data_IF_076013015914
#
_entry.id   IF_076013015914
#
_cell.length_a   1.000
_cell.length_b   1.000
_cell.length_c   1.000
_cell.angle_alpha   90.00
_cell.angle_beta   90.00
_cell.angle_gamma   90.00
#
_symmetry.space_group_name_H-M   'P 1'
#
loop_
_entity.id
_entity.type
_entity.pdbx_description
1 polymer ?
#
# COMPACT_ATOMS: atom_id res chain seq x y z
N UNK A 1 1.98 -5.31 15.14
CA UNK A 1 1.31 -3.96 14.03
C UNK A 1 0.48 -2.79 14.24
N UNK A 2 -0.25 -2.91 15.68
CA UNK A 2 -0.75 -1.56 15.53
C UNK A 2 0.69 -0.59 16.30
N UNK A 3 1.25 -1.29 17.28
CA UNK A 3 2.75 -0.28 17.81
C UNK A 3 3.32 0.22 16.50
N UNK A 4 3.80 -0.55 15.56
CA UNK A 4 3.95 -0.20 14.18
C UNK A 4 3.56 0.73 13.47
N UNK A 5 2.12 1.07 13.16
CA UNK A 5 1.37 1.94 13.16
C UNK A 5 1.81 3.28 13.68
N UNK A 6 1.08 2.80 14.71
CA UNK A 6 1.82 4.44 15.54
C UNK A 6 3.06 4.87 15.30
N UNK A 7 3.88 4.14 15.40
CA UNK A 7 5.27 4.26 14.70
C UNK A 7 5.74 5.03 13.87
N UNK A 8 5.31 4.67 12.68
CA UNK A 8 5.25 4.96 11.31
C UNK A 8 4.50 6.15 11.22
N UNK A 9 3.39 6.66 11.71
CA UNK A 9 2.34 7.67 11.38
C UNK A 9 2.80 8.98 10.91
N UNK A 10 2.74 9.72 9.88
CA UNK A 10 2.87 11.15 9.90
C UNK A 10 2.22 11.75 8.52
N UNK A 11 2.14 13.03 8.77
CA UNK A 11 1.26 13.62 7.49
C UNK A 11 1.77 13.56 6.19
N UNK A 12 3.08 12.82 6.43
CA UNK A 12 4.24 12.45 5.06
C UNK A 12 3.19 11.33 4.01
N UNK A 13 2.44 10.57 5.17
CA UNK A 13 2.02 9.03 4.05
C UNK A 13 0.55 9.22 4.47
N UNK A 14 0.06 10.04 5.62
CA UNK A 14 -1.42 10.05 6.29
C UNK A 14 -2.25 10.90 6.17
N UNK A 15 -3.87 10.84 5.77
CA UNK A 15 -4.25 11.71 5.53
C UNK A 15 -5.90 11.75 6.73
N UNK A 16 -5.47 10.43 7.73
CA UNK A 16 -6.62 10.28 8.74
C UNK A 16 -5.06 11.08 10.41
N UNK A 17 -6.59 11.31 10.70
CA UNK A 17 -5.69 11.56 12.47
C UNK A 17 -4.54 10.58 12.35
N UNK A 18 -3.64 10.63 13.82
CA UNK A 18 -3.23 9.52 14.27
C UNK A 18 -4.05 8.55 14.96
N UNK A 19 -3.47 6.99 15.11
CA UNK A 19 -4.31 6.36 16.18
C UNK A 19 -4.49 6.13 16.84
N UNK A 20 -5.47 6.28 17.80
CA UNK A 20 -5.70 6.72 19.37
C UNK A 20 -4.57 5.48 19.93
N UNK A 21 -3.56 5.68 20.97
CA UNK A 21 -3.02 5.01 22.07
C UNK A 21 -4.11 3.52 22.38
N UNK A 22 -3.32 2.50 21.68
CA UNK A 22 -3.99 0.92 21.82
C UNK A 22 -5.22 1.15 20.76
N UNK A 23 -5.00 1.37 19.61
CA UNK A 23 -6.14 1.15 18.70
C UNK A 23 -6.09 -0.29 18.03
N UNK A 24 -6.63 -0.87 18.13
CA UNK A 24 -7.09 -2.25 17.15
C UNK A 24 -6.79 -2.43 15.80
N UNK A 25 -5.90 -3.37 14.95
CA UNK A 25 -5.60 -3.18 13.53
C UNK A 25 -6.77 -3.95 12.73
N UNK A 26 -7.09 -4.72 13.31
CA UNK A 26 -8.21 -5.56 13.03
C UNK A 26 -9.91 -4.90 13.66
N UNK A 27 -10.39 -3.91 13.08
CA UNK A 27 -11.74 -3.57 13.46
C UNK A 27 -12.57 -2.52 12.25
N UNK A 28 -13.69 -2.65 12.18
CA UNK A 28 -14.21 -1.92 11.00
C UNK A 28 -14.28 -2.34 9.70
N UNK A 29 -14.30 -3.67 9.44
CA UNK A 29 -13.82 -4.15 7.92
C UNK A 29 -12.56 -4.52 7.65
N UNK A 30 -11.41 -4.43 8.92
CA UNK A 30 -9.97 -4.73 8.49
C UNK A 30 -9.71 -6.01 9.05
N UNK A 31 -9.53 -6.96 7.69
CA UNK A 31 -9.73 -8.36 8.10
C UNK A 31 -7.79 -8.76 8.06
N UNK A 32 -7.55 -9.58 8.63
CA UNK A 32 -6.38 -10.10 8.77
C UNK A 32 -5.82 -10.34 7.58
N UNK A 33 -6.48 -11.26 6.64
CA UNK A 33 -6.39 -11.57 5.34
C UNK A 33 -6.25 -10.53 4.22
N UNK A 34 -6.12 -9.40 4.62
CA UNK A 34 -6.01 -8.24 3.83
C UNK A 34 -4.70 -7.65 4.16
N UNK A 35 -3.93 -7.96 4.96
CA UNK A 35 -2.53 -7.81 5.29
C UNK A 35 -1.35 -8.73 4.89
N UNK A 36 -0.40 -8.75 4.36
CA UNK A 36 0.83 -8.84 4.37
C UNK A 36 2.15 -9.17 5.60
N UNK A 37 2.73 -9.50 6.46
CA UNK A 37 3.77 -8.74 7.27
C UNK A 37 5.05 -9.28 6.72
N UNK A 38 6.18 -8.46 7.13
CA UNK A 38 7.26 -8.37 7.14
C UNK A 38 7.77 -8.46 8.63
N UNK A 39 8.15 -10.28 8.71
CA UNK A 39 8.99 -10.50 9.97
C UNK A 39 10.51 -10.78 9.77
N UNK A 40 11.23 -10.17 11.22
CA UNK A 40 12.61 -10.82 11.15
C UNK A 40 12.46 -11.04 12.47
N UNK A 41 13.38 -11.55 13.14
CA UNK A 41 13.96 -12.30 14.36
C UNK A 41 12.79 -12.37 15.09
N UNK A 42 11.16 -12.97 14.39
CA UNK A 42 9.80 -13.19 15.21
C UNK A 42 9.41 -12.08 15.62
N UNK A 43 9.97 -10.54 14.99
CA UNK A 43 8.90 -9.50 15.25
C UNK A 43 8.61 -9.13 14.17
N UNK A 44 7.45 -8.04 13.91
CA UNK A 44 6.60 -7.91 12.68
C UNK A 44 7.35 -6.21 12.27
N UNK A 45 8.31 -6.30 11.21
CA UNK A 45 9.19 -5.21 10.95
C UNK A 45 8.20 -4.31 9.60
N UNK A 46 7.41 -4.82 9.43
CA UNK A 46 6.57 -4.14 8.34
C UNK A 46 5.20 -4.96 7.77
N UNK A 47 4.33 -4.41 7.39
CA UNK A 47 3.14 -4.41 6.49
C UNK A 47 2.66 -4.05 6.00
N UNK A 48 1.79 -4.46 4.55
CA UNK A 48 1.10 -4.01 3.59
C UNK A 48 -0.53 -4.55 3.45
N UNK A 49 -1.15 -3.48 3.43
CA UNK A 49 -2.64 -4.08 3.25
C UNK A 49 -3.12 -3.82 1.61
N UNK A 50 -3.80 -4.75 1.24
CA UNK A 50 -4.34 -4.83 -0.46
C UNK A 50 -6.12 -4.87 -0.21
N UNK A 51 -6.89 -4.45 -0.98
CA UNK A 51 -8.14 -4.59 -0.84
C UNK A 51 -8.60 -4.86 -2.08
N UNK A 52 -10.04 -4.97 -2.12
CA UNK A 52 -10.81 -4.55 -3.81
C UNK A 52 -11.01 -3.19 -3.78
N UNK A 53 -10.71 -2.31 -4.63
CA UNK A 53 -11.02 -1.01 -4.57
C UNK A 53 -12.61 -0.55 -4.25
N UNK A 54 -12.98 -1.28 -4.77
CA UNK A 54 -14.79 -0.84 -4.77
C UNK A 54 -15.63 -2.77 -4.37
N UNK A 55 -16.46 -2.44 -4.07
CA UNK A 55 -16.93 -3.47 -3.83
C UNK A 55 -17.89 -4.28 -5.36
N UNK A 56 -17.85 -3.47 -6.13
CA UNK A 56 -18.57 -4.10 -7.73
C UNK A 56 -17.65 -5.42 -8.28
N UNK A 57 -18.89 -6.22 -8.81
CA UNK A 57 -18.57 -7.16 -9.26
C UNK A 57 -17.84 -7.25 -10.86
N UNK A 58 -17.49 -6.50 -11.37
CA UNK A 58 -17.14 -5.81 -12.62
C UNK A 58 -15.86 -5.39 -11.97
N UNK A 59 -15.44 -4.78 -11.17
CA UNK A 59 -14.10 -4.72 -10.53
C UNK A 59 -12.83 -5.85 -9.94
N UNK A 60 -13.62 -6.56 -9.68
CA UNK A 60 -13.05 -8.17 -8.44
C UNK A 60 -11.77 -8.36 -9.12
N UNK A 61 -11.27 -8.07 -10.53
CA UNK A 61 -10.18 -8.39 -11.30
C UNK A 61 -8.82 -7.18 -10.55
N UNK A 62 -9.32 -6.28 -9.81
CA UNK A 62 -8.47 -5.16 -9.16
C UNK A 62 -8.21 -5.38 -7.42
N UNK A 63 -7.04 -5.24 -7.29
CA UNK A 63 -6.40 -5.50 -5.90
C UNK A 63 -6.10 -3.18 -6.07
N UNK A 64 -6.37 -3.10 -4.56
CA UNK A 64 -5.78 -1.51 -4.12
C UNK A 64 -4.34 -1.95 -3.09
N UNK A 65 -3.74 -1.53 -2.85
CA UNK A 65 -3.34 -1.06 -1.68
C UNK A 65 -3.23 -0.12 -0.62
N UNK A 66 -3.54 -0.20 0.32
CA UNK A 66 -4.06 0.99 1.33
C UNK A 66 -3.73 0.66 2.61
N UNK A 67 -1.96 1.05 2.72
CA UNK A 67 -1.46 0.93 3.74
C UNK A 67 0.15 0.24 3.62
N UNK A 68 1.20 1.11 3.83
CA UNK A 68 2.35 0.25 3.44
C UNK A 68 3.21 1.16 4.91
N UNK A 69 3.73 -0.30 5.74
CA UNK A 69 4.36 0.57 6.58
C UNK A 69 5.76 -0.25 7.14
N UNK A 70 7.00 0.18 7.14
CA UNK A 70 7.93 -0.63 7.83
C UNK A 70 8.94 0.57 8.69
N UNK A 71 9.34 -0.69 9.84
CA UNK A 71 9.52 -0.01 10.79
C UNK A 71 11.26 0.78 10.41
N UNK A 72 11.05 2.06 11.25
CA UNK A 72 11.83 3.16 10.63
C UNK A 72 13.68 2.41 10.59
N UNK A 73 14.28 1.97 11.83
CA UNK A 73 14.92 1.31 11.82
C UNK A 73 15.32 0.29 10.58
N UNK A 74 14.54 -0.50 9.50
CA UNK A 74 14.74 -1.69 8.74
C UNK A 74 14.38 -0.66 7.61
N UNK A 75 14.29 1.21 7.31
CA UNK A 75 13.86 1.77 6.24
C UNK A 75 14.94 1.50 5.37
N UNK A 76 15.43 1.43 4.04
CA UNK A 76 16.16 1.84 2.79
C UNK A 76 17.03 0.18 3.01
N UNK A 77 16.53 -1.09 4.13
CA UNK A 77 17.03 -2.47 3.81
C UNK A 77 15.92 -3.26 2.75
N UNK A 78 15.21 -2.68 1.86
CA UNK A 78 14.29 -2.97 0.72
C UNK A 78 13.01 -4.06 1.15
N UNK A 79 12.70 -4.04 2.33
CA UNK A 79 11.74 -4.65 3.10
C UNK A 79 10.44 -3.70 2.18
N UNK A 80 10.41 -2.80 1.95
CA UNK A 80 9.10 -2.09 1.41
C UNK A 80 8.86 -2.40 -0.15
N UNK A 81 9.94 -3.02 -0.93
CA UNK A 81 10.00 -3.19 -1.93
C UNK A 81 9.52 -4.75 -2.03
N UNK A 82 10.46 -5.58 -1.20
CA UNK A 82 9.60 -7.47 -0.71
C UNK A 82 8.26 -7.41 -0.53
N UNK A 83 7.95 -6.75 0.49
CA UNK A 83 6.52 -5.90 0.93
C UNK A 83 5.50 -5.96 -0.46
N UNK A 84 5.96 -4.76 -1.06
CA UNK A 84 5.29 -4.71 -2.56
C UNK A 84 5.28 -5.55 -3.58
N UNK A 85 5.83 -6.24 -3.59
CA UNK A 85 6.28 -7.23 -4.69
C UNK A 85 5.51 -8.59 -4.43
N UNK A 86 5.61 -8.70 -2.87
CA UNK A 86 4.80 -9.98 -1.91
C UNK A 86 3.37 -9.51 -2.39
N UNK A 87 2.59 -8.34 -2.41
CA UNK A 87 1.20 -8.20 -2.31
C UNK A 87 0.62 -8.25 -3.84
N UNK A 88 1.69 -7.86 -4.58
CA UNK A 88 1.48 -8.14 -6.33
C UNK A 88 1.15 -9.66 -6.66
N UNK A 89 2.44 -10.32 -6.09
CA UNK A 89 2.31 -11.99 -5.93
C UNK A 89 1.25 -12.46 -5.35
N UNK A 90 0.85 -12.29 -4.72
CA UNK A 90 -0.61 -12.99 -3.81
C UNK A 90 -2.19 -11.91 -4.26
N UNK A 91 -1.68 -10.94 -4.87
CA UNK A 91 -3.12 -10.55 -5.78
C UNK A 91 -3.37 -11.31 -6.91
N UNK A 92 -2.02 -11.69 -7.87
CA UNK A 92 -2.26 -12.68 -8.92
C UNK A 92 -2.76 -13.79 -9.14
N UNK A 93 -2.15 -14.28 -7.50
CA UNK A 93 -2.69 -15.88 -7.15
C UNK A 93 -4.39 -15.72 -7.12
N UNK A 94 -4.82 -15.11 -6.56
CA UNK A 94 -6.41 -14.20 -6.17
C UNK A 94 -6.69 -14.34 -7.65
N UNK A 95 -5.69 -14.23 -8.54
CA UNK A 95 -6.87 -14.17 -10.06
C UNK A 95 -6.49 -12.92 -10.23
N UNK A 96 -6.48 -11.73 -9.21
CA UNK A 96 -6.37 -10.39 -10.13
C UNK A 96 -5.49 -10.27 -10.76
N UNK A 97 -5.87 -8.99 -12.05
CA UNK A 97 -5.09 -8.84 -12.92
C UNK A 97 -4.15 -7.39 -13.36
N UNK A 98 -4.30 -6.63 -11.81
CA UNK A 98 -4.13 -4.93 -11.75
C UNK A 98 -4.12 -4.74 -10.31
N UNK A 99 -3.09 -4.65 -9.40
CA UNK A 99 -3.06 -3.50 -8.67
C UNK A 99 -2.43 -2.03 -8.92
N UNK A 100 -3.39 -1.50 -8.14
CA UNK A 100 -3.46 0.23 -7.90
C UNK A 100 -3.64 0.33 -6.55
N UNK A 101 -2.58 2.13 -6.41
CA UNK A 101 -2.95 2.61 -4.81
C UNK A 101 -2.97 4.10 -5.52
N UNK A 102 -2.97 5.13 -4.10
CA UNK A 102 -2.99 6.31 -4.01
C UNK A 102 -1.97 6.50 -2.90
N UNK A 103 -1.29 7.68 -3.31
CA UNK A 103 0.27 8.47 -2.32
C UNK A 103 0.14 9.98 -2.56
N UNK A 104 -0.11 9.87 -1.13
CA UNK A 104 0.37 11.76 -1.40
C UNK A 104 1.61 12.59 -2.23
N UNK A 105 1.29 13.51 -2.98
CA UNK A 105 2.25 14.05 -3.84
C UNK A 105 3.67 14.50 -3.38
N UNK A 106 3.81 14.82 -2.10
CA UNK A 106 5.00 15.10 -1.51
C UNK A 106 5.02 14.04 -1.05
N UNK A 107 5.18 12.78 -1.07
CA UNK A 107 5.60 11.78 -0.37
C UNK A 107 6.50 10.65 -1.17
N UNK A 108 7.78 11.78 -1.71
CA UNK A 108 8.51 11.18 -2.84
C UNK A 108 9.54 10.01 -2.42
N UNK A 109 9.70 9.44 -1.29
CA UNK A 109 10.06 8.26 -0.78
C UNK A 109 8.98 7.53 -1.21
N UNK A 110 7.97 7.08 -1.31
CA UNK A 110 7.04 6.29 -1.48
C UNK A 110 6.73 5.78 -2.86
N UNK A 111 6.74 7.45 -3.58
CA UNK A 111 6.25 7.31 -5.05
C UNK A 111 7.49 6.54 -5.71
N UNK A 112 8.90 6.73 -5.67
CA UNK A 112 10.04 6.58 -5.99
C UNK A 112 9.69 4.73 -5.75
N UNK A 113 9.26 4.14 -4.50
CA UNK A 113 9.58 2.73 -4.18
C UNK A 113 8.23 1.99 -5.17
N UNK A 114 7.18 2.45 -5.36
CA UNK A 114 6.04 2.40 -6.27
C UNK A 114 6.67 2.10 -7.56
N UNK A 115 7.47 3.42 -8.30
CA UNK A 115 8.19 3.52 -9.76
C UNK A 115 8.91 2.28 -9.46
N UNK A 116 10.05 1.96 -8.97
CA UNK A 116 10.73 1.13 -8.70
C UNK A 116 10.37 -0.51 -8.81
N UNK A 117 8.74 -0.98 -8.26
CA UNK A 117 8.02 -2.25 -8.17
C UNK A 117 7.04 -1.92 -9.64
N UNK A 118 7.57 -1.01 -10.67
CA UNK A 118 7.22 -1.23 -11.67
C UNK A 118 5.53 -0.53 -11.77
N UNK A 119 5.22 0.09 -11.09
CA UNK A 119 3.65 1.03 -11.14
C UNK A 119 3.84 2.28 -11.58
N UNK A 120 3.17 2.62 -12.15
CA UNK A 120 2.84 4.31 -13.47
C UNK A 120 2.28 5.14 -13.26
N UNK A 121 2.33 6.46 -12.61
CA UNK A 121 1.20 7.51 -12.80
C UNK A 121 -0.09 7.43 -13.49
N UNK A 122 -0.79 7.15 -13.41
CA UNK A 122 -2.35 7.42 -14.20
C UNK A 122 -3.10 8.81 -13.72
N UNK A 123 -2.95 8.71 -13.05
CA UNK A 123 -3.47 10.41 -12.74
C UNK A 123 -3.06 11.60 -11.26
N UNK A 124 -3.37 12.46 -11.43
CA UNK A 124 -3.25 13.29 -10.24
C UNK A 124 -4.42 13.83 -10.02
N UNK A 125 -4.57 14.25 -8.77
CA UNK A 125 -6.06 15.00 -7.96
C UNK A 125 -5.01 16.30 -7.41
N UNK A 126 -5.37 16.86 -8.04
CA UNK A 126 -4.52 18.64 -7.37
C UNK A 126 -5.45 19.06 -6.02
N UNK A 127 -4.44 19.11 -4.75
CA UNK A 127 -5.38 19.53 -3.70
C UNK A 127 -6.27 18.88 -3.15
N UNK A 128 -6.28 17.51 -3.30
CA UNK A 128 -7.41 16.39 -3.02
C UNK A 128 -7.21 16.71 -1.27
N UNK A 129 -6.36 16.74 -0.46
CA UNK A 129 -6.21 16.66 1.06
C UNK A 129 -5.30 17.79 1.74
N UNK A 130 -6.10 18.10 2.57
CA UNK A 130 -5.60 19.51 3.76
C UNK A 130 -5.10 18.76 4.80
N UNK A 131 -4.00 18.74 4.83
CA UNK A 131 -3.09 17.57 5.83
C UNK A 131 -1.55 18.15 6.34
N UNK A 132 -1.53 18.48 7.70
CA UNK A 132 -0.65 19.02 8.54
C UNK A 132 -0.59 20.19 8.05
N UNK A 133 -1.57 21.22 7.89
CA UNK A 133 -1.51 22.57 7.32
C UNK A 133 -1.21 23.07 5.98
N UNK A 134 -1.73 21.76 5.08
CA UNK A 134 -1.09 22.43 4.06
C UNK A 134 -2.12 21.39 2.92
N UNK A 135 -2.31 21.91 1.65
CA UNK A 135 -2.77 20.61 0.76
C UNK A 135 -1.70 20.10 0.30
N UNK A 136 -2.03 18.63 -0.38
CA UNK A 136 -1.46 17.96 -1.14
C UNK A 136 -2.25 17.35 -1.90
N UNK A 137 -1.64 16.92 -3.27
CA UNK A 137 -1.87 16.10 -4.20
C UNK A 137 -1.83 14.81 -3.82
N UNK A 138 -3.08 14.47 -4.67
CA UNK A 138 -3.40 12.81 -4.30
C UNK A 138 -2.80 12.02 -5.82
N UNK A 139 -1.73 11.43 -5.65
CA UNK A 139 -1.51 10.50 -7.11
C UNK A 139 -1.55 9.20 -7.33
N UNK A 140 -2.84 8.81 -8.31
CA UNK A 140 -3.23 7.56 -8.43
C UNK A 140 -2.10 7.07 -9.68
N UNK A 141 -1.75 5.92 -9.16
CA UNK A 141 -0.45 4.80 -9.66
C UNK A 141 -0.75 3.67 -9.63
N UNK A 142 -0.58 2.68 -11.01
CA UNK A 142 -0.97 1.34 -11.27
C UNK A 142 0.24 0.71 -12.00
N UNK A 143 -0.64 -0.45 -11.34
CA UNK A 143 0.43 -1.78 -12.06
C UNK A 143 -0.41 -2.72 -12.97
N UNK A 144 -0.30 -3.09 -14.15
CA UNK A 144 -0.80 -4.82 -14.38
C UNK A 144 -0.07 -5.91 -14.02
N UNK A 145 -0.57 -6.58 -13.91
CA UNK A 145 -0.23 -8.02 -12.98
C UNK A 145 -0.20 -9.19 -14.05
N UNK A 146 -0.75 -9.12 -15.03
CA UNK A 146 -0.75 -10.19 -16.21
C UNK A 146 0.13 -9.34 -17.38
N UNK A 147 0.73 -10.41 -18.46
CA UNK A 147 1.68 -10.25 -19.00
C UNK A 147 0.51 -9.82 -20.36
N UNK A 148 0.85 -8.63 -21.42
CA UNK A 148 0.12 -8.54 -22.57
C UNK A 148 -0.92 -9.59 -23.00
N UNK A 149 -0.58 -10.71 -23.25
CA UNK A 149 -1.42 -11.67 -23.56
C UNK A 149 -2.20 -12.46 -22.86
N UNK A 150 -2.55 -11.57 -21.12
CA UNK A 150 -3.52 -12.03 -20.18
C UNK A 150 -2.73 -13.29 -19.56
N UNK A 151 -1.41 -13.81 -20.41
CA UNK A 151 -1.07 -14.87 -19.30
C UNK A 151 -0.37 -14.49 -17.68
N UNK A 152 -0.71 -14.70 -16.62
CA UNK A 152 0.14 -14.68 -15.48
C UNK A 152 2.08 -13.94 -15.54
N UNK A 153 2.01 -13.69 -15.79
CA UNK A 153 3.74 -13.10 -15.59
C UNK A 153 4.20 -13.82 -14.63
N UNK A 154 5.48 -15.00 -15.35
CA UNK A 154 6.24 -15.71 -14.25
C UNK A 154 6.92 -14.88 -12.92
N UNK A 155 6.36 -15.97 -11.95
CA UNK A 155 7.35 -15.30 -10.56
C UNK A 155 8.62 -15.31 -10.45
#
# INVERSE_FOLDING_TARGET
>A
MAELRALTWSWRSEVTPPPAPGALVFVDGRWPEQYLVAELDGHVIGFIRQVPPTSLPSNRHVRQIQGLAVHPAAQGSGFGRALVEAACAAAREEGARRMTLRVLGHNTPARRLYERCGFVVEGVCPEEFFVGGRYADDVLMGRRLVGPDGSLGAA
#
